data_IF_808582169647
#
_entry.id   IF_808582169647
#
_cell.length_a   1.000
_cell.length_b   1.000
_cell.length_c   1.000
_cell.angle_alpha   90.00
_cell.angle_beta   90.00
_cell.angle_gamma   90.00
#
_symmetry.space_group_name_H-M   'P 1'
#
loop_
_entity.id
_entity.type
_entity.pdbx_description
1 polymer ?
#
# COMPACT_ATOMS: atom_id res chain seq x y z
N UNK A 1 9.71 -22.42 -7.28
CA UNK A 1 10.04 -21.29 -7.68
C UNK A 1 9.33 -20.06 -8.22
N UNK A 2 9.19 -19.59 -7.60
CA UNK A 2 8.16 -18.72 -7.66
C UNK A 2 8.87 -17.35 -7.55
N UNK A 3 9.73 -16.46 -8.72
CA UNK A 3 10.49 -15.43 -8.08
C UNK A 3 9.72 -14.24 -8.59
N UNK A 4 8.20 -13.95 -8.87
CA UNK A 4 7.67 -12.75 -10.50
C UNK A 4 7.65 -11.81 -9.40
N UNK A 5 7.86 -11.50 -8.06
CA UNK A 5 6.93 -10.67 -6.96
C UNK A 5 8.04 -9.08 -7.04
N UNK A 6 8.64 -9.04 -8.00
CA UNK A 6 9.89 -7.55 -7.71
C UNK A 6 10.30 -7.26 -9.23
N UNK A 7 9.88 -8.08 -10.55
CA UNK A 7 10.30 -8.02 -11.80
C UNK A 7 9.93 -6.58 -12.10
N UNK A 8 8.63 -6.37 -12.09
CA UNK A 8 8.13 -4.53 -12.82
C UNK A 8 8.76 -3.70 -12.75
N UNK A 9 9.15 -3.57 -10.70
CA UNK A 9 9.48 -2.41 -10.18
C UNK A 9 11.47 -2.57 -10.19
N UNK A 10 11.61 -3.22 -10.83
CA UNK A 10 12.97 -3.72 -11.19
C UNK A 10 13.37 -3.09 -12.20
N UNK A 11 12.64 -3.03 -13.36
CA UNK A 11 12.86 -2.89 -14.41
C UNK A 11 12.75 -1.39 -14.26
N UNK A 12 11.80 -0.79 -14.03
CA UNK A 12 11.67 0.76 -13.88
C UNK A 12 13.26 1.27 -13.24
N UNK A 13 13.28 0.39 -12.28
CA UNK A 13 14.74 0.82 -12.08
C UNK A 13 16.21 0.70 -12.56
N UNK A 14 16.11 -0.09 -13.91
CA UNK A 14 17.01 -0.56 -14.61
C UNK A 14 16.96 0.68 -15.71
N UNK A 15 15.88 0.55 -16.14
CA UNK A 15 15.03 2.21 -17.06
C UNK A 15 16.01 3.43 -16.59
N UNK A 16 16.06 3.48 -14.98
CA UNK A 16 15.93 4.86 -14.43
C UNK A 16 17.85 4.60 -15.00
N UNK A 17 18.47 3.94 -14.22
CA UNK A 17 19.74 3.55 -14.70
C UNK A 17 19.94 3.56 -16.10
N UNK A 18 19.62 3.43 -16.78
CA UNK A 18 20.23 3.54 -18.48
C UNK A 18 19.89 4.84 -19.07
N UNK A 19 18.95 5.48 -18.51
CA UNK A 19 18.28 6.60 -18.64
C UNK A 19 19.40 7.77 -18.16
N UNK A 20 20.15 7.62 -17.01
CA UNK A 20 20.91 8.32 -16.51
C UNK A 20 22.35 8.37 -16.54
N UNK A 21 22.79 7.11 -17.08
CA UNK A 21 24.18 6.57 -18.17
C UNK A 21 24.03 6.80 -19.25
N UNK A 22 22.60 7.14 -20.25
CA UNK A 22 23.13 7.43 -21.22
C UNK A 22 23.07 8.82 -21.37
N UNK A 23 22.00 9.79 -20.83
CA UNK A 23 22.23 11.32 -20.43
C UNK A 23 23.47 11.66 -20.54
N UNK A 24 24.26 11.47 -19.50
CA UNK A 24 25.69 11.66 -18.80
C UNK A 24 26.75 11.13 -20.19
N UNK A 25 26.84 10.01 -20.86
CA UNK A 25 27.20 9.85 -21.85
C UNK A 25 27.44 10.53 -22.97
N UNK A 26 25.97 10.64 -23.34
CA UNK A 26 25.54 11.65 -24.64
C UNK A 26 25.94 13.46 -24.82
N UNK A 27 25.51 13.59 -23.44
CA UNK A 27 25.84 15.10 -22.92
C UNK A 27 27.13 15.63 -22.62
N UNK A 28 27.98 14.82 -22.78
CA UNK A 28 29.30 14.78 -22.74
C UNK A 28 30.28 14.32 -23.78
N UNK A 29 29.86 13.70 -24.58
CA UNK A 29 29.98 13.50 -25.44
C UNK A 29 29.54 14.81 -27.08
N UNK A 30 28.23 15.26 -26.28
CA UNK A 30 28.33 16.42 -27.33
C UNK A 30 28.67 17.65 -26.90
N UNK A 31 29.31 17.88 -25.28
CA UNK A 31 30.19 19.18 -24.82
C UNK A 31 31.46 18.78 -25.28
N UNK A 32 32.23 17.71 -25.49
CA UNK A 32 33.31 17.04 -25.96
C UNK A 32 33.71 17.37 -27.13
N UNK A 33 33.00 16.95 -28.05
CA UNK A 33 33.13 16.71 -29.54
C UNK A 33 33.35 17.79 -30.43
N UNK A 34 34.52 17.96 -31.09
CA UNK A 34 34.67 19.49 -31.88
C UNK A 34 34.06 19.45 -33.12
N UNK A 35 33.72 18.20 -33.62
CA UNK A 35 32.72 18.34 -34.91
C UNK A 35 31.69 19.12 -34.65
N UNK A 36 31.14 19.36 -33.20
CA UNK A 36 30.18 20.51 -33.57
C UNK A 36 30.44 21.25 -32.92
N UNK A 37 31.77 21.99 -32.91
CA UNK A 37 32.12 23.55 -32.31
C UNK A 37 31.33 24.50 -33.96
N UNK A 38 31.03 24.41 -34.88
CA UNK A 38 30.15 25.21 -35.49
C UNK A 38 29.01 25.47 -35.08
N UNK A 39 28.66 24.98 -34.09
CA UNK A 39 27.35 25.45 -33.08
C UNK A 39 27.59 26.53 -31.78
N UNK A 40 29.36 26.73 -31.63
CA UNK A 40 29.47 27.42 -30.58
C UNK A 40 28.59 27.50 -29.48
N UNK A 41 27.83 28.24 -28.40
CA UNK A 41 27.36 28.44 -27.33
C UNK A 41 26.60 27.47 -27.10
N UNK A 42 25.65 27.30 -28.70
CA UNK A 42 24.43 26.22 -28.74
C UNK A 42 24.85 24.54 -28.39
N UNK A 43 26.33 24.06 -28.58
CA UNK A 43 26.36 23.20 -28.49
C UNK A 43 26.72 22.53 -26.83
N UNK A 44 26.90 23.85 -26.13
CA UNK A 44 27.08 23.52 -24.46
C UNK A 44 25.46 23.50 -24.30
N UNK A 45 24.61 23.97 -24.24
CA UNK A 45 23.50 24.59 -24.26
C UNK A 45 22.98 22.81 -23.96
N UNK A 46 22.79 22.57 -25.76
CA UNK A 46 22.42 21.43 -25.79
C UNK A 46 22.64 19.93 -25.14
N UNK A 47 24.14 19.84 -24.84
CA UNK A 47 24.97 18.78 -24.34
C UNK A 47 24.75 18.82 -22.93
N UNK A 48 24.35 20.33 -21.95
CA UNK A 48 23.66 20.43 -20.62
C UNK A 48 22.22 19.65 -21.20
N UNK A 49 21.34 20.08 -21.82
CA UNK A 49 19.59 20.10 -21.78
C UNK A 49 19.78 18.58 -22.07
N UNK A 50 20.29 17.64 -22.73
CA UNK A 50 20.46 16.10 -22.82
C UNK A 50 20.78 15.29 -21.88
N UNK A 51 22.29 16.24 -21.15
CA UNK A 51 21.96 15.90 -19.55
C UNK A 51 21.60 15.64 -18.45
N UNK A 52 21.00 17.22 -18.72
CA UNK A 52 19.41 17.15 -17.24
C UNK A 52 18.45 16.50 -17.47
N UNK A 53 17.89 16.28 -19.09
CA UNK A 53 16.78 15.52 -19.57
C UNK A 53 17.02 14.04 -18.90
N UNK A 54 18.31 13.29 -19.47
CA UNK A 54 18.53 12.28 -19.03
C UNK A 54 18.47 11.94 -17.26
N UNK A 55 19.42 13.12 -16.27
CA UNK A 55 19.21 12.33 -15.06
C UNK A 55 17.47 12.60 -14.55
N UNK A 56 16.76 13.76 -15.09
CA UNK A 56 15.18 14.23 -14.81
C UNK A 56 14.44 12.68 -15.38
N UNK A 57 14.34 12.32 -16.27
CA UNK A 57 13.73 10.73 -16.43
C UNK A 57 14.27 9.77 -16.15
N UNK A 58 15.72 10.10 -15.79
CA UNK A 58 16.28 8.57 -14.60
C UNK A 58 15.50 8.34 -13.13
N UNK A 59 15.62 10.01 -12.33
CA UNK A 59 14.87 10.06 -10.76
C UNK A 59 13.30 10.23 -11.12
N UNK A 60 12.62 10.13 -12.07
CA UNK A 60 11.41 9.70 -12.50
C UNK A 60 10.94 8.34 -12.35
N UNK A 61 11.70 7.89 -13.11
CA UNK A 61 11.78 6.57 -13.39
C UNK A 61 12.06 5.53 -12.26
N UNK A 62 12.98 5.82 -11.32
CA UNK A 62 12.93 5.41 -10.12
C UNK A 62 12.39 6.10 -8.67
N UNK A 63 11.33 6.89 -9.25
CA UNK A 63 10.33 7.26 -8.29
C UNK A 63 9.13 6.48 -8.75
N UNK A 64 8.98 5.93 -9.94
CA UNK A 64 7.55 5.41 -10.24
C UNK A 64 8.01 3.83 -9.56
N UNK A 65 9.66 3.32 -9.81
CA UNK A 65 9.85 2.19 -9.33
C UNK A 65 9.44 2.01 -7.43
N UNK A 66 9.62 2.83 -7.03
CA UNK A 66 9.08 2.90 -5.67
C UNK A 66 7.45 2.51 -5.19
N UNK A 67 6.94 3.49 -6.22
CA UNK A 67 5.86 3.80 -6.25
C UNK A 67 4.68 2.15 -6.58
N UNK A 68 5.32 1.32 -7.64
CA UNK A 68 5.08 0.20 -7.84
C UNK A 68 5.28 -0.90 -6.92
N UNK A 69 6.61 -0.65 -6.08
CA UNK A 69 6.92 -1.76 -5.12
C UNK A 69 6.25 -1.62 -3.88
N UNK A 70 5.92 -0.19 -3.60
CA UNK A 70 5.17 -0.12 -2.58
C UNK A 70 3.34 -0.91 -2.86
N UNK A 71 2.69 -0.39 -3.98
CA UNK A 71 1.75 -1.07 -4.71
C UNK A 71 1.72 -2.47 -4.44
N UNK A 72 2.56 -3.11 -5.18
CA UNK A 72 2.82 -4.39 -4.79
C UNK A 72 2.86 -5.28 -3.46
N UNK A 73 3.89 -4.60 -2.81
CA UNK A 73 3.75 -4.20 -1.44
C UNK A 73 2.40 -4.63 -0.52
N UNK A 74 1.39 -4.06 -1.06
CA UNK A 74 0.12 -3.88 -0.15
C UNK A 74 -0.82 -5.17 -0.94
N UNK A 75 -0.71 -5.40 -2.28
CA UNK A 75 -1.18 -6.05 -3.22
C UNK A 75 -0.63 -7.55 -2.67
N UNK A 76 0.60 -7.89 -2.55
CA UNK A 76 1.00 -9.16 -1.94
C UNK A 76 0.46 -9.21 -0.78
N UNK A 77 0.25 -8.14 0.33
CA UNK A 77 0.24 -8.69 2.09
C UNK A 77 -1.59 -8.83 1.64
N UNK A 78 -2.69 -8.32 0.96
CA UNK A 78 -3.65 -8.78 0.73
C UNK A 78 -3.82 -9.93 0.36
N UNK A 79 -2.99 -11.16 -0.35
CA UNK A 79 -3.14 -12.14 -1.11
C UNK A 79 -2.85 -13.11 -0.32
N UNK A 80 -1.61 -12.66 0.36
CA UNK A 80 -0.68 -13.21 2.05
C UNK A 80 -1.93 -13.51 3.40
N UNK A 81 -2.71 -12.48 3.38
CA UNK A 81 -3.64 -12.79 4.70
C UNK A 81 -5.20 -13.60 3.57
N UNK A 82 -4.94 -13.86 2.27
CA UNK A 82 -6.06 -15.01 1.94
C UNK A 82 -5.65 -16.60 2.34
N UNK A 83 -4.02 -16.88 2.11
CA UNK A 83 -3.20 -17.83 2.68
C UNK A 83 -3.38 -18.04 4.36
N UNK A 84 -2.50 -17.32 5.04
CA UNK A 84 -2.66 -17.59 6.33
C UNK A 84 -3.55 -17.63 7.29
N UNK A 85 -4.66 -17.72 7.16
CA UNK A 85 -6.17 -18.12 7.70
C UNK A 85 -5.51 -19.63 8.48
N UNK A 86 -4.37 -20.31 8.02
CA UNK A 86 -4.66 -21.95 8.57
C UNK A 86 -3.68 -22.32 9.79
N UNK A 87 -3.10 -20.79 10.35
CA UNK A 87 -1.73 -20.85 11.63
C UNK A 87 -1.57 -20.25 12.43
N UNK A 88 -2.75 -19.46 12.86
CA UNK A 88 -2.16 -18.71 14.35
C UNK A 88 -3.41 -19.50 15.12
N UNK A 89 -2.67 -20.53 16.00
CA UNK A 89 -2.67 -20.74 17.33
C UNK A 89 -2.65 -19.79 18.46
N UNK A 90 -3.89 -20.12 18.94
CA UNK A 90 -4.90 -18.92 20.42
C UNK A 90 -3.49 -19.18 21.15
N UNK A 91 -2.94 -18.03 21.68
CA UNK A 91 -2.68 -17.65 22.82
C UNK A 91 -3.70 -16.30 23.05
N UNK A 92 -4.57 -16.71 23.69
CA UNK A 92 -5.58 -15.86 25.07
C UNK A 92 -4.98 -15.07 25.38
N UNK A 93 -5.82 -13.55 24.98
CA UNK A 93 -6.16 -12.92 26.22
C UNK A 93 -7.21 -11.68 25.80
N UNK A 94 -8.32 -12.77 25.45
CA UNK A 94 -9.75 -11.57 24.90
C UNK A 94 -10.63 -11.40 26.23
N UNK A 95 -10.48 -10.27 27.27
CA UNK A 95 -11.67 -10.29 27.93
C UNK A 95 -12.84 -10.03 27.64
N UNK A 96 -14.16 -10.10 27.87
CA UNK A 96 -15.17 -10.22 27.18
C UNK A 96 -15.77 -8.42 27.57
N UNK A 97 -16.69 -7.35 26.93
CA UNK A 97 -16.86 -6.25 27.18
C UNK A 97 -18.54 -6.97 27.51
N UNK A 98 -18.78 -5.93 28.56
CA UNK A 98 -19.99 -6.03 29.19
C UNK A 98 -21.23 -5.40 28.97
N UNK A 99 -22.55 -5.20 28.55
CA UNK A 99 -23.11 -3.59 28.21
C UNK A 99 -23.02 -2.46 28.34
N UNK A 100 -23.02 -1.16 27.81
CA UNK A 100 -24.05 -0.34 27.67
C UNK A 100 -23.29 0.32 26.37
N UNK A 101 -24.71 0.93 25.50
CA UNK A 101 -24.55 1.94 24.63
C UNK A 101 -24.85 1.61 23.43
N UNK A 102 -26.35 1.30 23.09
CA UNK A 102 -27.02 2.16 21.80
C UNK A 102 -26.00 2.04 20.30
N UNK A 103 -26.39 0.53 19.92
CA UNK A 103 -26.34 0.16 18.09
C UNK A 103 -27.05 1.12 17.70
N UNK A 104 -26.91 2.10 16.74
CA UNK A 104 -27.11 2.32 15.46
C UNK A 104 -27.65 1.21 14.27
N UNK A 105 -28.82 0.90 14.68
CA UNK A 105 -29.35 -0.18 13.38
C UNK A 105 -29.31 -0.05 12.17
N UNK A 106 -28.45 -0.66 11.41
CA UNK A 106 -29.11 -0.90 10.52
C UNK A 106 -28.26 0.01 8.69
N UNK A 107 -27.09 0.50 9.01
CA UNK A 107 -26.44 0.57 7.76
C UNK A 107 -25.04 0.27 7.72
N UNK A 108 -25.04 -1.16 7.57
CA UNK A 108 -23.69 -2.00 6.93
C UNK A 108 -23.52 -2.04 5.79
N UNK A 109 -22.88 -0.68 5.25
CA UNK A 109 -22.50 -0.91 3.46
C UNK A 109 -22.23 -2.58 3.33
N UNK A 110 -22.63 -2.60 2.27
CA UNK A 110 -22.40 -4.01 1.22
C UNK A 110 -21.00 -4.26 1.21
N UNK A 111 -20.09 -3.46 0.83
CA UNK A 111 -18.64 -3.86 1.11
C UNK A 111 -18.09 -4.33 2.44
N UNK A 112 -18.35 -3.52 2.84
CA UNK A 112 -17.77 -2.99 4.50
C UNK A 112 -18.14 -5.23 5.12
N UNK A 113 -19.43 -5.37 4.50
CA UNK A 113 -20.12 -6.44 4.90
C UNK A 113 -19.45 -7.68 5.09
N UNK A 114 -19.02 -7.43 3.33
CA UNK A 114 -18.31 -8.68 2.17
C UNK A 114 -16.60 -9.08 2.96
N UNK A 115 -16.33 -7.62 3.55
CA UNK A 115 -15.02 -7.74 3.97
C UNK A 115 -14.97 -8.34 5.26
N UNK A 116 -15.56 -7.66 6.16
CA UNK A 116 -15.91 -8.32 7.43
C UNK A 116 -15.68 -10.33 7.23
N UNK A 117 -16.86 -10.11 6.41
CA UNK A 117 -17.16 -12.09 6.54
C UNK A 117 -16.27 -12.42 5.64
N UNK A 118 -15.30 -11.90 4.83
CA UNK A 118 -14.12 -12.69 4.66
C UNK A 118 -13.14 -12.36 5.53
N UNK A 119 -12.52 -11.85 6.45
CA UNK A 119 -12.37 -11.54 7.44
C UNK A 119 -12.55 -12.46 8.62
N UNK A 120 -13.69 -12.90 8.91
CA UNK A 120 -14.05 -13.94 9.67
C UNK A 120 -14.48 -15.25 9.35
N UNK A 121 -13.77 -15.70 7.34
CA UNK A 121 -14.49 -16.61 7.00
C UNK A 121 -14.54 -18.17 7.84
N UNK A 122 -13.48 -18.32 9.39
CA UNK A 122 -13.70 -19.70 9.45
C UNK A 122 -14.86 -19.44 10.45
N UNK A 123 -15.74 -18.18 11.01
CA UNK A 123 -16.14 -18.21 12.11
C UNK A 123 -17.55 -18.05 12.10
N UNK A 124 -18.37 -18.13 12.93
CA UNK A 124 -19.57 -17.86 12.45
C UNK A 124 -20.38 -16.75 13.09
N UNK A 125 -20.12 -15.40 11.88
CA UNK A 125 -20.77 -14.46 12.60
C UNK A 125 -22.57 -14.39 12.92
N UNK A 126 -22.70 -13.77 13.82
CA UNK A 126 -24.21 -14.08 14.70
C UNK A 126 -24.23 -12.23 14.14
N UNK A 127 -23.90 -10.92 14.10
CA UNK A 127 -24.28 -9.84 13.72
C UNK A 127 -22.77 -8.61 13.82
N UNK A 128 -23.51 -8.10 12.68
CA UNK A 128 -22.86 -6.51 12.47
C UNK A 128 -23.37 -5.78 12.08
N UNK A 129 -23.10 -5.07 13.64
CA UNK A 129 -23.37 -3.32 13.37
C UNK A 129 -22.41 -2.25 13.24
N UNK A 130 -23.00 -1.36 12.87
CA UNK A 130 -22.11 -0.26 12.94
C UNK A 130 -21.86 0.62 13.86
N UNK A 131 -20.84 1.29 13.90
CA UNK A 131 -20.52 2.30 15.17
C UNK A 131 -20.66 3.72 14.55
N UNK A 132 -20.38 4.91 15.44
CA UNK A 132 -20.68 6.12 15.27
C UNK A 132 -19.58 6.72 14.75
N UNK A 133 -18.67 6.30 14.19
CA UNK A 133 -17.40 6.30 13.44
C UNK A 133 -17.62 6.01 11.63
N UNK A 134 -17.13 6.83 11.15
CA UNK A 134 -17.08 5.89 9.69
C UNK A 134 -15.81 5.05 9.70
N UNK A 135 -16.43 3.91 9.29
CA UNK A 135 -14.91 2.88 8.85
C UNK A 135 -15.00 1.82 10.21
N UNK A 136 -15.43 1.91 11.48
CA UNK A 136 -15.37 1.00 12.86
C UNK A 136 -16.97 0.03 12.71
N UNK A 137 -16.80 -0.79 12.92
CA UNK A 137 -17.78 -1.88 12.85
C UNK A 137 -18.00 -2.74 13.84
N UNK A 138 -18.79 -3.31 14.84
CA UNK A 138 -18.75 -4.41 16.04
C UNK A 138 -19.44 -5.42 15.54
N UNK A 139 -18.91 -6.50 15.23
CA UNK A 139 -18.99 -7.88 14.78
C UNK A 139 -18.93 -8.84 15.93
N UNK A 140 -19.97 -9.45 16.28
CA UNK A 140 -20.28 -10.84 17.07
C UNK A 140 -20.18 -12.07 16.59
N UNK A 141 -19.63 -12.63 16.72
CA UNK A 141 -18.99 -13.99 16.77
C UNK A 141 -18.97 -14.84 18.01
N UNK A 142 -19.35 -16.15 17.87
CA UNK A 142 -19.67 -16.98 19.04
C UNK A 142 -19.81 -16.73 20.21
N UNK A 143 -20.32 -15.62 20.65
CA UNK A 143 -21.01 -15.04 22.01
C UNK A 143 -19.49 -13.63 22.04
N UNK A 144 -18.59 -13.62 21.55
CA UNK A 144 -17.80 -12.52 21.57
C UNK A 144 -18.07 -11.32 20.44
N UNK A 145 -17.74 -9.89 21.20
CA UNK A 145 -17.91 -8.65 20.60
C UNK A 145 -16.34 -8.15 20.29
N UNK A 146 -16.02 -8.16 18.71
CA UNK A 146 -14.93 -7.34 18.22
C UNK A 146 -15.45 -6.24 17.60
N UNK A 147 -14.62 -5.21 17.82
CA UNK A 147 -14.78 -3.71 17.21
C UNK A 147 -13.04 -4.43 15.73
N UNK A 148 -14.07 -4.18 14.74
CA UNK A 148 -13.48 -4.02 12.97
C UNK A 148 -13.17 -2.79 12.93
N UNK A 149 -11.72 -2.25 12.37
CA UNK A 149 -11.62 -0.80 11.71
C UNK A 149 -11.21 -1.77 10.08
N UNK A 150 -12.29 -0.97 9.21
CA UNK A 150 -11.62 -0.74 7.53
C UNK A 150 -11.45 0.17 7.15
N UNK A 151 -11.21 1.48 7.91
CA UNK A 151 -10.53 2.48 7.06
C UNK A 151 -8.81 2.34 6.64
N UNK A 152 -8.45 0.89 7.25
CA UNK A 152 -6.86 0.80 6.43
C UNK A 152 -6.80 0.23 5.18
N UNK A 153 -5.84 -0.67 4.65
CA UNK A 153 -5.74 -1.23 3.67
C UNK A 153 -5.83 -2.46 4.01
N UNK A 154 -6.12 -2.90 5.52
CA UNK A 154 -6.11 -4.51 5.66
C UNK A 154 -7.35 -4.31 7.04
N UNK A 155 -8.52 -5.21 7.24
CA UNK A 155 -9.26 -5.15 8.18
C UNK A 155 -8.09 -5.47 9.88
N UNK A 156 -8.87 -4.82 10.87
CA UNK A 156 -7.69 -5.16 11.78
C UNK A 156 -8.80 -5.21 12.97
N UNK A 157 -8.69 -5.90 14.33
CA UNK A 157 -9.54 -5.74 15.57
C UNK A 157 -8.70 -4.83 16.10
N UNK A 158 -9.64 -3.99 16.51
CA UNK A 158 -8.87 -2.62 16.93
C UNK A 158 -8.90 -2.95 18.79
N UNK A 159 -8.07 -3.16 19.20
CA UNK A 159 -7.56 -2.82 20.84
C UNK A 159 -8.36 -2.05 21.65
N UNK A 160 -8.92 -2.63 23.13
CA UNK A 160 -9.39 -1.74 24.21
C UNK A 160 -8.99 -0.09 24.17
N UNK A 161 -7.59 -0.23 24.79
CA UNK A 161 -7.31 1.14 25.16
C UNK A 161 -7.55 2.08 23.61
N UNK A 162 -7.43 1.84 22.27
CA UNK A 162 -7.45 2.45 21.16
C UNK A 162 -9.12 2.56 20.99
N UNK A 163 -9.82 1.52 21.25
CA UNK A 163 -11.25 1.92 21.34
C UNK A 163 -11.91 2.82 21.90
N UNK A 164 -11.35 3.22 23.42
CA UNK A 164 -11.77 3.78 24.44
C UNK A 164 -11.31 5.27 23.90
N UNK A 165 -10.06 5.11 23.47
CA UNK A 165 -9.10 6.61 23.17
C UNK A 165 -10.35 7.21 21.98
N UNK A 166 -10.63 6.28 21.31
CA UNK A 166 -12.01 6.85 19.60
C UNK A 166 -13.60 6.75 20.89
N UNK A 167 -13.30 6.70 21.90
CA UNK A 167 -15.04 6.84 22.31
C UNK A 167 -16.11 6.31 21.41
N UNK A 168 -15.50 4.94 21.23
CA UNK A 168 -16.60 4.09 20.71
C UNK A 168 -17.18 2.95 21.89
N UNK A 169 -16.18 2.31 23.23
CA UNK A 169 -16.85 1.89 24.36
C UNK A 169 -16.12 3.04 25.69
#
# INVERSE_FOLDING_TARGET
MDDRQNDISSVFTVIGIISITLGLFLGIYYIANQSYNSLGALQGVIGWTIFITGVLWGIVFFGFSKVIKLLQGIYNRMEENQHYASEFSITTNARVFSDSEESNKNNVPDHARSEIVEFFKEQEIQQISGTKLDDFYIVKVNDHRFIIELGGFTPKKVTQKRAKGLGII
#
